data_IF_609128471241
#
_entry.id   IF_609128471241
#
_cell.length_a   1.000
_cell.length_b   1.000
_cell.length_c   1.000
_cell.angle_alpha   90.00
_cell.angle_beta   90.00
_cell.angle_gamma   90.00
#
_symmetry.space_group_name_H-M   'P 1'
#
loop_
_entity.id
_entity.type
_entity.pdbx_description
1 polymer ?
#
# COMPACT_ATOMS: atom_id res chain seq x y z
N UNK A 1 6.61 37.27 49.01
CA UNK A 1 6.19 36.37 47.62
C UNK A 1 6.23 34.60 47.56
N UNK A 2 5.56 33.96 48.12
CA UNK A 2 5.53 32.83 48.66
C UNK A 2 5.34 32.15 46.81
N UNK A 3 6.08 30.85 46.71
CA UNK A 3 5.47 30.06 45.58
C UNK A 3 4.11 29.68 45.19
N UNK A 4 3.67 29.59 44.83
CA UNK A 4 2.52 28.45 44.20
C UNK A 4 2.50 27.02 44.40
N UNK A 5 2.89 26.57 45.22
CA UNK A 5 3.09 25.14 45.10
C UNK A 5 1.57 24.56 44.54
N UNK A 6 1.55 24.09 43.34
CA UNK A 6 0.43 23.70 42.68
C UNK A 6 0.43 21.66 43.26
N UNK A 7 -0.57 21.59 44.06
CA UNK A 7 -0.73 20.39 44.68
C UNK A 7 -1.26 19.86 43.27
N UNK A 8 -0.31 18.01 43.12
CA UNK A 8 -0.72 17.53 42.40
C UNK A 8 -1.72 16.74 42.88
N UNK A 9 -3.02 16.51 41.95
CA UNK A 9 -3.95 15.61 42.20
C UNK A 9 -3.41 13.89 42.60
N UNK A 10 -4.32 13.46 43.75
CA UNK A 10 -3.99 12.29 44.08
C UNK A 10 -3.76 11.28 43.08
N UNK A 11 -3.29 10.26 42.85
CA UNK A 11 -3.17 9.44 42.31
C UNK A 11 -4.38 8.29 41.57
N UNK A 12 -5.04 8.29 43.16
CA UNK A 12 -6.18 7.07 43.09
C UNK A 12 -7.93 7.59 42.60
N UNK A 13 -7.41 9.19 42.50
CA UNK A 13 -8.53 9.67 41.26
C UNK A 13 -7.91 9.30 39.72
N UNK A 14 -7.22 8.51 39.38
CA UNK A 14 -6.77 8.70 37.99
C UNK A 14 -7.19 7.31 37.17
N UNK A 15 -8.04 7.20 36.27
CA UNK A 15 -8.78 6.39 35.68
C UNK A 15 -7.73 5.99 34.38
N UNK A 16 -7.68 4.11 33.91
CA UNK A 16 -6.84 3.94 33.18
C UNK A 16 -7.29 4.33 31.79
N UNK A 17 -6.09 4.06 31.00
CA UNK A 17 -6.73 4.33 29.66
C UNK A 17 -7.21 2.66 29.62
N UNK A 18 -8.18 2.63 29.00
CA UNK A 18 -8.83 1.55 28.58
C UNK A 18 -8.86 1.27 26.98
N UNK A 19 -7.89 1.90 26.18
CA UNK A 19 -7.42 2.29 25.22
C UNK A 19 -6.71 0.66 24.24
N UNK A 20 -7.52 -0.17 23.33
CA UNK A 20 -7.28 -0.97 23.12
C UNK A 20 -6.98 -1.31 21.19
N UNK A 21 -5.77 -1.50 21.17
CA UNK A 21 -5.36 -1.05 19.16
C UNK A 21 -5.71 -2.48 19.26
N UNK A 22 -6.65 -2.24 17.92
CA UNK A 22 -7.04 -3.50 16.90
C UNK A 22 -5.87 -3.26 16.12
N UNK A 23 -5.38 -4.34 16.16
CA UNK A 23 -4.42 -5.22 15.41
C UNK A 23 -5.27 -5.83 14.23
N UNK A 24 -5.23 -4.86 12.95
CA UNK A 24 -5.22 -5.66 11.80
C UNK A 24 -4.49 -6.79 11.47
N UNK A 25 -5.40 -7.87 11.40
CA UNK A 25 -4.82 -9.20 10.82
C UNK A 25 -3.87 -8.48 9.38
N UNK A 26 -2.50 -8.59 9.66
CA UNK A 26 -1.45 -8.44 8.43
C UNK A 26 -1.73 -9.35 7.54
N UNK A 27 -2.49 -9.29 6.41
CA UNK A 27 -1.73 -9.73 5.11
C UNK A 27 -0.72 -9.22 5.18
N UNK A 28 0.25 -10.36 4.91
CA UNK A 28 1.88 -9.61 4.15
C UNK A 28 1.61 -8.28 3.19
N UNK A 29 1.17 -6.90 3.83
CA UNK A 29 1.25 -6.05 2.60
C UNK A 29 2.00 -5.79 1.66
N UNK A 30 1.92 -5.65 0.74
CA UNK A 30 2.15 -5.94 -0.46
C UNK A 30 2.47 -4.44 -1.28
N UNK A 31 1.75 -4.15 -2.00
CA UNK A 31 1.45 -2.90 -2.48
C UNK A 31 0.86 -1.81 -2.26
N UNK A 32 1.41 -0.67 -1.96
CA UNK A 32 0.54 0.45 -0.72
C UNK A 32 0.76 1.64 -1.84
N UNK A 33 -0.05 2.21 -2.29
CA UNK A 33 -1.06 3.22 -2.88
C UNK A 33 -0.88 4.72 -1.86
N UNK A 34 0.11 5.47 -2.37
CA UNK A 34 0.05 6.71 -1.50
C UNK A 34 -0.67 7.73 -2.33
N UNK A 35 -1.42 8.32 -2.02
CA UNK A 35 -2.29 9.70 -2.50
C UNK A 35 -2.47 10.75 -1.36
N UNK A 36 -1.28 11.92 -2.07
CA UNK A 36 -1.65 12.72 -0.50
C UNK A 36 -1.43 14.30 -1.53
N UNK A 37 -1.69 15.01 -0.82
CA UNK A 37 -1.11 16.81 -1.66
C UNK A 37 0.80 16.64 -1.46
N UNK A 38 1.25 16.12 -0.49
CA UNK A 38 2.70 15.92 -0.57
C UNK A 38 3.38 15.30 -1.61
N UNK A 39 2.61 13.60 -1.88
CA UNK A 39 3.33 12.78 -2.71
C UNK A 39 2.17 12.20 -3.53
N UNK A 40 2.69 11.61 -4.50
CA UNK A 40 1.79 10.10 -5.30
C UNK A 40 3.12 9.31 -5.49
N UNK A 41 2.60 8.00 -5.36
CA UNK A 41 3.48 7.33 -5.77
C UNK A 41 2.72 5.48 -4.95
N UNK A 42 3.64 4.64 -5.51
CA UNK A 42 3.38 3.24 -5.07
C UNK A 42 4.93 2.95 -4.17
N UNK A 43 4.15 2.40 -3.28
CA UNK A 43 5.09 1.66 -2.74
C UNK A 43 5.09 -0.18 -2.50
N UNK A 44 6.10 -0.75 -3.43
CA UNK A 44 6.40 -1.98 -2.70
C UNK A 44 7.07 -2.38 -1.50
N UNK A 45 6.55 -3.51 -0.87
CA UNK A 45 7.15 -3.89 0.32
C UNK A 45 8.18 -4.30 -0.36
N UNK A 46 9.19 -5.43 0.82
CA UNK A 46 10.09 -6.01 0.85
C UNK A 46 9.60 -7.85 0.15
N UNK A 47 8.53 -7.53 0.66
CA UNK A 47 8.18 -9.42 0.00
C UNK A 47 7.90 -9.08 -1.57
N UNK A 48 7.42 -8.35 -2.45
CA UNK A 48 7.31 -8.00 -3.43
C UNK A 48 9.01 -7.70 -4.32
N UNK A 49 9.46 -7.36 -3.34
CA UNK A 49 11.20 -6.97 -3.96
C UNK A 49 12.08 -8.21 -4.29
N UNK A 50 11.85 -9.06 -3.17
CA UNK A 50 12.51 -10.31 -2.98
C UNK A 50 11.78 -11.18 -3.97
N UNK A 51 11.19 -11.30 -5.08
CA UNK A 51 10.80 -11.89 -5.95
C UNK A 51 10.92 -11.36 -7.01
N UNK A 52 10.99 -10.60 -7.38
CA UNK A 52 12.24 -9.49 -8.53
C UNK A 52 13.08 -9.83 -8.94
N UNK A 53 13.71 -10.37 -10.09
CA UNK A 53 15.04 -10.38 -10.60
C UNK A 53 15.55 -9.14 -10.64
N UNK A 54 15.51 -8.17 -10.77
CA UNK A 54 15.96 -6.81 -10.74
C UNK A 54 14.98 -6.11 -9.82
N UNK A 55 15.71 -4.97 -9.20
CA UNK A 55 14.92 -4.28 -8.28
C UNK A 55 15.33 -2.74 -9.32
N UNK A 56 15.63 -2.31 -10.32
CA UNK A 56 15.51 -0.96 -10.78
C UNK A 56 14.49 -0.74 -11.37
N UNK A 57 13.77 -1.43 -12.05
CA UNK A 57 12.16 -0.92 -12.73
C UNK A 57 11.34 -2.13 -12.56
N UNK A 58 10.28 -2.35 -12.86
CA UNK A 58 8.98 -2.83 -12.97
C UNK A 58 8.14 -2.59 -14.32
N UNK A 59 6.95 -3.59 -14.81
CA UNK A 59 6.27 -3.58 -15.43
C UNK A 59 4.91 -3.44 -14.84
N UNK A 60 4.24 -2.45 -15.10
CA UNK A 60 2.87 -3.14 -14.48
C UNK A 60 1.92 -3.31 -15.37
N UNK A 61 1.09 -4.20 -15.69
CA UNK A 61 -0.47 -4.64 -16.21
C UNK A 61 -1.95 -4.49 -15.37
N UNK A 62 -2.75 -4.45 -15.73
CA UNK A 62 -4.62 -4.63 -15.47
C UNK A 62 -5.44 -5.46 -16.13
N UNK A 63 -5.91 -6.18 -15.12
CA UNK A 63 -7.26 -6.35 -15.94
C UNK A 63 -8.43 -6.13 -14.78
N UNK A 64 -9.44 -6.20 -14.54
CA UNK A 64 -10.97 -5.89 -14.13
C UNK A 64 -10.28 -5.44 -12.24
N UNK A 65 -9.83 -6.95 -12.06
CA UNK A 65 -9.73 -7.15 -10.09
C UNK A 65 -8.38 -7.17 -10.20
N UNK A 66 -7.55 -7.64 -10.58
CA UNK A 66 -6.10 -7.68 -10.41
C UNK A 66 -5.17 -6.66 -11.56
N UNK A 67 -4.03 -6.49 -10.73
CA UNK A 67 -2.75 -5.69 -10.89
C UNK A 67 -1.68 -6.61 -10.83
N UNK A 68 -0.90 -6.65 -12.00
CA UNK A 68 0.45 -7.60 -12.10
C UNK A 68 1.05 -6.73 -12.06
N UNK A 69 2.31 -6.89 -11.60
CA UNK A 69 3.77 -6.63 -11.03
C UNK A 69 4.86 -7.09 -12.10
N UNK A 70 5.69 -6.85 -12.41
CA UNK A 70 7.29 -8.10 -13.00
C UNK A 70 8.17 -7.28 -13.58
N UNK A 71 9.47 -7.30 -13.49
CA UNK A 71 10.43 -6.41 -13.99
C UNK A 71 10.14 -6.97 -15.83
N UNK A 72 9.64 -7.77 -16.53
CA UNK A 72 8.86 -7.73 -17.56
C UNK A 72 7.86 -8.34 -17.78
N UNK A 73 6.67 -7.79 -18.56
CA UNK A 73 5.22 -8.28 -18.95
C UNK A 73 5.26 -8.47 -20.53
N UNK A 74 5.31 -7.31 -20.97
CA UNK A 74 5.01 -6.94 -22.66
C UNK A 74 5.92 -6.47 -22.87
N UNK A 75 6.57 -6.12 -24.45
CA UNK A 75 7.19 -5.07 -24.80
C UNK A 75 5.81 -3.57 -24.81
N UNK A 76 4.77 -3.88 -25.08
CA UNK A 76 4.26 -2.32 -25.28
C UNK A 76 4.08 -2.19 -23.44
N UNK A 77 4.29 -2.63 -22.48
CA UNK A 77 4.06 -2.61 -21.22
C UNK A 77 5.26 -0.98 -21.19
N UNK A 78 5.33 -0.14 -19.80
CA UNK A 78 5.92 0.88 -19.83
C UNK A 78 6.45 0.13 -18.48
N UNK A 79 8.13 0.63 -18.77
CA UNK A 79 9.18 0.48 -17.61
C UNK A 79 9.20 1.70 -16.89
N UNK A 80 9.10 1.60 -15.50
CA UNK A 80 8.76 2.16 -14.60
C UNK A 80 10.13 1.80 -13.15
N UNK A 81 10.97 3.05 -13.26
CA UNK A 81 11.94 2.95 -12.49
C UNK A 81 11.67 2.76 -10.78
N UNK A 82 12.06 1.78 -9.97
CA UNK A 82 12.22 2.15 -8.70
C UNK A 82 13.55 2.92 -8.17
N UNK A 83 12.77 3.41 -7.27
CA UNK A 83 13.43 4.10 -6.44
C UNK A 83 13.34 3.77 -4.66
N UNK A 84 14.83 3.63 -4.02
CA UNK A 84 14.56 2.98 -2.59
C UNK A 84 13.67 4.16 -1.91
N UNK A 85 13.25 3.59 -0.66
CA UNK A 85 12.79 4.22 0.74
C UNK A 85 12.81 3.29 1.88
N UNK A 86 14.29 3.05 2.41
CA UNK A 86 14.20 2.07 3.23
C UNK A 86 14.17 0.58 2.91
N UNK A 87 13.15 -0.06 3.02
CA UNK A 87 13.36 -1.67 2.71
C UNK A 87 11.99 -2.07 1.46
N UNK A 88 11.56 -0.49 1.27
CA UNK A 88 10.57 -0.82 0.19
C UNK A 88 11.16 -0.03 -1.52
N UNK A 89 10.51 -0.78 -2.38
CA UNK A 89 10.69 -0.01 -3.44
C UNK A 89 9.34 0.67 -3.47
N UNK A 90 9.84 2.17 -4.49
CA UNK A 90 8.97 3.47 -4.73
C UNK A 90 9.07 3.61 -6.03
N UNK A 91 7.51 3.66 -6.68
CA UNK A 91 7.67 4.48 -7.97
C UNK A 91 7.15 5.82 -7.83
N UNK A 92 7.76 6.79 -8.38
CA UNK A 92 7.11 8.34 -8.05
C UNK A 92 6.62 8.70 -9.53
N UNK A 93 5.32 8.38 -9.79
CA UNK A 93 4.69 8.94 -10.82
C UNK A 93 2.73 9.20 -10.63
N UNK A 94 3.08 10.05 -10.55
CA UNK A 94 1.52 10.81 -10.74
C UNK A 94 0.67 10.59 -11.54
N UNK A 95 0.96 10.24 -12.94
CA UNK A 95 -0.11 9.89 -13.69
C UNK A 95 -0.47 8.59 -13.02
N UNK A 96 0.71 7.41 -13.48
CA UNK A 96 0.47 5.86 -12.87
C UNK A 96 -0.72 6.12 -11.69
N UNK A 97 -0.22 6.63 -10.82
CA UNK A 97 -1.49 6.45 -9.35
C UNK A 97 -2.31 7.10 -9.66
N UNK A 98 -2.86 7.82 -10.28
CA UNK A 98 -4.29 8.37 -10.73
C UNK A 98 -5.27 7.03 -11.57
N UNK A 99 -3.97 7.01 -12.60
CA UNK A 99 -4.34 5.66 -13.44
C UNK A 99 -5.17 4.53 -12.82
N UNK A 100 -3.93 4.06 -11.67
CA UNK A 100 -5.06 3.03 -10.59
C UNK A 100 -5.87 3.33 -10.11
N UNK A 101 -6.30 4.83 -9.11
CA UNK A 101 -7.22 5.26 -8.55
C UNK A 101 -8.29 4.98 -9.77
N UNK A 102 -8.23 5.75 -11.00
CA UNK A 102 -9.44 5.64 -11.85
C UNK A 102 -9.67 4.41 -12.18
N UNK A 103 -9.37 3.48 -12.49
CA UNK A 103 -9.63 2.22 -12.92
C UNK A 103 -10.16 1.10 -11.99
N UNK A 104 -9.87 1.59 -10.84
CA UNK A 104 -10.72 0.69 -9.25
C UNK A 104 -10.86 1.10 -8.65
N UNK A 105 -11.97 2.99 -9.16
CA UNK A 105 -12.60 3.50 -8.49
C UNK A 105 -12.03 3.38 -6.72
N UNK A 106 -10.87 3.67 -6.87
CA UNK A 106 -10.29 3.76 -5.30
C UNK A 106 -10.55 4.91 -4.55
N UNK A 107 -11.18 5.27 -3.18
CA UNK A 107 -11.98 6.26 -2.56
C UNK A 107 -10.16 6.80 -1.32
N UNK A 108 -10.06 7.97 -1.58
CA UNK A 108 -8.91 8.65 -0.71
C UNK A 108 -9.74 9.95 -0.11
N UNK A 109 -10.83 10.12 -0.18
CA UNK A 109 -11.42 11.01 1.03
C UNK A 109 -11.20 11.27 2.25
N UNK A 110 -10.59 10.32 3.16
CA UNK A 110 -10.21 10.04 4.37
C UNK A 110 -8.90 9.84 4.91
N UNK A 111 -8.28 9.04 3.74
CA UNK A 111 -7.16 8.42 3.81
C UNK A 111 -5.93 9.21 2.42
N UNK A 112 -4.71 8.68 3.17
CA UNK A 112 -3.49 9.01 2.33
C UNK A 112 -2.91 8.34 1.93
N UNK A 113 -3.22 6.65 1.99
CA UNK A 113 -2.81 5.41 1.87
C UNK A 113 -3.63 4.54 1.60
N UNK A 114 -3.39 3.42 0.87
CA UNK A 114 -4.45 2.35 0.60
C UNK A 114 -3.52 1.29 0.19
N UNK A 115 -3.28 0.34 1.33
CA UNK A 115 -2.46 -1.21 1.16
C UNK A 115 -3.23 -2.42 0.51
N UNK A 116 -2.72 -3.14 -0.23
CA UNK A 116 -2.95 -4.41 -0.97
C UNK A 116 -2.05 -5.49 -0.65
N UNK A 117 -2.73 -6.79 -0.43
CA UNK A 117 -1.73 -7.88 -0.01
C UNK A 117 -1.30 -8.31 -1.36
N UNK A 118 -0.48 -9.38 -0.81
CA UNK A 118 0.02 -10.23 -3.10
C UNK A 118 -0.96 -11.12 -2.60
N UNK A 119 -1.85 -11.83 -3.80
CA UNK A 119 -2.77 -12.52 -3.84
C UNK A 119 -2.06 -13.44 -4.42
N UNK A 120 -0.49 -13.44 -5.35
CA UNK A 120 -0.19 -15.00 -5.90
C UNK A 120 1.22 -14.18 -6.44
N UNK A 121 1.87 -14.98 -6.71
CA UNK A 121 2.72 -15.01 -7.39
C UNK A 121 3.56 -16.54 -8.13
N UNK A 122 3.46 -16.21 -9.50
CA UNK A 122 3.42 -17.10 -10.72
C UNK A 122 4.80 -17.12 -11.24
N UNK A 123 5.20 -18.29 -12.33
CA UNK A 123 6.20 -17.74 -12.84
C UNK A 123 5.86 -18.49 -14.06
N UNK A 124 6.19 -17.41 -14.67
CA UNK A 124 5.86 -17.41 -16.34
C UNK A 124 6.75 -17.43 -17.39
N UNK A 125 7.25 -18.22 -17.96
CA UNK A 125 8.90 -18.14 -18.64
C UNK A 125 10.11 -17.83 -18.56
N UNK A 126 10.08 -17.93 -16.84
CA UNK A 126 11.16 -17.81 -16.20
C UNK A 126 11.10 -16.41 -15.25
N UNK A 127 9.84 -15.94 -15.77
CA UNK A 127 9.88 -14.47 -14.73
C UNK A 127 8.63 -14.59 -14.09
N UNK A 128 8.89 -13.98 -12.60
CA UNK A 128 8.26 -14.10 -11.80
C UNK A 128 7.51 -12.69 -11.45
N UNK A 129 5.61 -13.16 -12.32
CA UNK A 129 4.61 -12.16 -11.89
C UNK A 129 4.04 -12.07 -10.23
N UNK A 130 3.89 -11.24 -9.89
CA UNK A 130 3.78 -10.80 -8.93
C UNK A 130 2.00 -10.20 -9.04
N UNK A 131 0.79 -10.87 -8.36
CA UNK A 131 -0.47 -10.37 -9.01
C UNK A 131 -0.57 -9.77 -7.28
N UNK A 132 -1.85 -8.43 -7.69
CA UNK A 132 -2.36 -7.80 -6.43
C UNK A 132 -3.97 -8.03 -6.74
N UNK A 133 -4.84 -8.61 -6.40
CA UNK A 133 -6.11 -7.93 -5.75
C UNK A 133 -6.37 -6.87 -5.16
N UNK A 134 -6.89 -5.66 -6.64
CA UNK A 134 -7.66 -4.58 -6.37
C UNK A 134 -8.75 -4.51 -6.60
N UNK A 135 -9.26 -4.92 -5.09
CA UNK A 135 -10.67 -5.95 -5.00
C UNK A 135 -11.78 -5.76 -6.41
N UNK A 136 -12.72 -6.94 -6.38
CA UNK A 136 -13.92 -6.54 -6.12
C UNK A 136 -14.50 -7.34 -4.93
N UNK A 137 -15.56 -6.59 -4.21
CA UNK A 137 -16.02 -7.26 -3.44
C UNK A 137 -17.80 -6.50 -2.67
N UNK A 138 -18.46 -5.61 -4.27
CA UNK A 138 -19.73 -5.28 -3.79
C UNK A 138 -20.59 -7.02 -3.36
N UNK A 139 -21.56 -6.37 -2.54
CA UNK A 139 -22.33 -7.58 -2.55
C UNK A 139 -23.38 -6.88 -4.08
N UNK A 140 -22.91 -8.12 -4.22
CA UNK A 140 -24.07 -8.45 -5.63
C UNK A 140 -25.51 -7.91 -5.30
N UNK A 141 -26.40 -6.91 -5.83
CA UNK A 141 -27.91 -6.75 -5.49
C UNK A 141 -28.75 -7.86 -5.49
N UNK A 142 -28.87 -7.92 -4.17
CA UNK A 142 -30.36 -8.80 -3.47
C UNK A 142 -31.59 -7.94 -4.49
N UNK A 143 -31.96 -8.69 -5.47
CA UNK A 143 -32.91 -7.83 -5.65
C UNK A 143 -34.45 -7.83 -5.37
#
# INVERSE_FOLDING_TARGET
MNPITKELPDLDSFVGSNCTDTKRTSGTGGLTIVYSQNGKRLSLNSTILDHLTDQSSVQIAYTETYMAIANFIAEINTNYTLGKNGKSGVIYNAALVKEIIGRYHLDFTNRTSITFPIFEVQEIEGEKVIYIKMKPNDNILQG
#
